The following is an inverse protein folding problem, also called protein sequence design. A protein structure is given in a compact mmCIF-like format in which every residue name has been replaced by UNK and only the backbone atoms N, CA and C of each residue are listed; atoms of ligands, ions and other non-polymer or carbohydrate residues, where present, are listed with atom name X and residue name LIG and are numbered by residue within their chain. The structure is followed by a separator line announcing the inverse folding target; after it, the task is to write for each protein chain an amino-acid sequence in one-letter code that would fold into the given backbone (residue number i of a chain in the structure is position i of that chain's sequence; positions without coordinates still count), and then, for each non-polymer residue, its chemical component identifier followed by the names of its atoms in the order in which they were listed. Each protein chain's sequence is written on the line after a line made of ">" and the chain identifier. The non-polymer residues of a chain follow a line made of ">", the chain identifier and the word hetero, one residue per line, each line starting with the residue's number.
data_IF_759891562153
#
_entry.id   IF_759891562153
#
_cell.length_a   1.000
_cell.length_b   1.000
_cell.length_c   1.000
_cell.angle_alpha   90.00
_cell.angle_beta   90.00
_cell.angle_gamma   90.00
#
_symmetry.space_group_name_H-M   'P 1'
#
loop_
_entity.id
_entity.type
_entity.pdbx_description
1 polymer ?
#
# COMPACT_ATOMS: atom_id res chain seq x y z
N UNK A 1 22.87 13.94 -4.19
CA UNK A 1 22.78 14.30 -2.62
C UNK A 1 24.17 15.92 -2.35
N UNK A 2 25.50 15.56 -2.72
CA UNK A 2 26.20 16.32 -1.67
C UNK A 2 25.82 17.82 -2.82
N UNK A 3 26.02 17.66 -4.58
CA UNK A 3 25.64 18.77 -5.14
C UNK A 3 24.16 19.87 -4.73
N UNK A 4 23.47 18.95 -4.10
CA UNK A 4 21.99 19.52 -3.80
C UNK A 4 22.41 20.25 -2.91
N UNK A 5 22.97 19.84 -1.58
CA UNK A 5 23.12 20.76 -0.52
C UNK A 5 24.22 22.04 -1.03
N UNK A 6 25.07 21.61 -1.95
CA UNK A 6 26.27 22.57 -1.88
C UNK A 6 25.04 23.86 -2.72
N UNK A 7 24.31 23.81 -3.72
CA UNK A 7 23.32 24.78 -3.98
C UNK A 7 22.40 25.25 -3.29
N UNK A 8 21.82 24.44 -2.32
CA UNK A 8 21.11 25.24 -1.43
C UNK A 8 21.43 26.25 -0.15
N UNK A 9 23.22 25.77 0.02
CA UNK A 9 24.20 26.70 0.74
C UNK A 9 23.70 27.98 -0.30
N UNK A 10 24.64 27.95 -1.83
CA UNK A 10 24.78 29.09 -2.05
C UNK A 10 23.71 30.03 -2.30
N UNK A 11 22.46 29.68 -2.16
CA UNK A 11 20.79 30.61 -2.70
C UNK A 11 20.40 30.89 -1.03
N UNK A 12 20.70 30.19 -0.04
CA UNK A 12 20.27 30.84 1.33
C UNK A 12 21.93 31.37 1.39
N UNK A 13 22.57 32.15 1.50
CA UNK A 13 23.73 32.64 1.32
C UNK A 13 23.94 34.44 0.67
N UNK A 14 22.82 34.23 -0.54
CA UNK A 14 23.02 34.95 -1.11
C UNK A 14 21.05 35.78 -0.78
N UNK A 15 20.90 35.41 0.30
CA UNK A 15 19.68 35.82 1.09
C UNK A 15 18.15 35.55 0.63
N UNK A 16 18.12 33.81 -0.05
CA UNK A 16 16.49 33.48 -0.13
C UNK A 16 16.43 32.57 0.58
N UNK A 17 15.18 32.58 1.17
CA UNK A 17 14.67 32.03 2.20
C UNK A 17 15.08 30.45 2.07
N UNK A 18 15.41 29.60 3.38
CA UNK A 18 15.25 28.06 3.27
C UNK A 18 14.34 27.29 2.28
N UNK A 19 13.14 27.76 2.67
CA UNK A 19 11.74 26.82 2.20
C UNK A 19 11.98 27.23 0.80
N UNK A 20 12.17 28.55 0.17
CA UNK A 20 12.04 28.99 -1.14
C UNK A 20 13.33 28.02 -1.74
N UNK A 21 14.67 27.89 -1.04
CA UNK A 21 15.39 27.29 -1.48
C UNK A 21 15.21 25.76 -2.18
N UNK A 22 15.02 25.29 -1.39
CA UNK A 22 14.32 23.84 -0.95
C UNK A 22 12.89 23.27 -1.98
N UNK A 23 11.89 24.25 -2.44
CA UNK A 23 10.97 24.75 -3.19
C UNK A 23 11.43 24.09 -4.88
N UNK A 24 12.98 24.58 -4.91
CA UNK A 24 12.73 24.42 -6.38
C UNK A 24 13.77 22.68 -6.97
N UNK A 25 13.78 21.74 -5.57
CA UNK A 25 13.92 20.36 -5.86
C UNK A 25 12.77 19.84 -5.47
N UNK A 26 12.17 19.72 -6.02
CA UNK A 26 10.37 18.86 -5.75
C UNK A 26 10.51 17.68 -5.50
N UNK A 27 11.73 16.51 -6.32
CA UNK A 27 12.06 14.94 -6.62
C UNK A 27 12.39 15.26 -5.24
N UNK A 28 13.67 15.81 -4.41
CA UNK A 28 13.69 15.41 -3.25
C UNK A 28 13.15 15.67 -1.83
N UNK A 29 12.37 17.14 -1.88
CA UNK A 29 11.77 17.19 -0.76
C UNK A 29 9.93 17.89 -1.52
N UNK A 30 9.48 17.06 -0.49
CA UNK A 30 8.18 16.97 -0.52
C UNK A 30 7.29 18.13 -0.03
N UNK A 31 6.09 18.72 -0.28
CA UNK A 31 5.13 19.26 0.13
C UNK A 31 5.52 19.16 1.46
N UNK A 32 4.87 18.34 1.96
CA UNK A 32 5.51 18.48 3.58
C UNK A 32 6.23 19.16 4.20
N UNK A 33 7.81 18.70 3.93
CA UNK A 33 8.65 19.08 4.04
C UNK A 33 8.66 20.61 3.29
N UNK A 34 8.71 21.38 3.01
CA UNK A 34 8.84 22.79 1.87
C UNK A 34 7.62 23.18 3.00
N UNK A 35 6.68 22.68 3.57
CA UNK A 35 5.34 23.80 4.48
C UNK A 35 5.87 23.35 5.60
N UNK A 36 6.28 22.66 5.98
CA UNK A 36 6.88 22.33 7.46
C UNK A 36 8.40 23.74 7.98
N UNK A 37 8.79 23.47 6.74
CA UNK A 37 10.29 24.56 6.88
C UNK A 37 9.64 25.79 7.00
N UNK A 38 8.53 26.12 5.79
CA UNK A 38 8.19 27.29 5.64
C UNK A 38 7.98 27.81 6.71
N UNK A 39 6.90 27.24 7.93
CA UNK A 39 5.97 27.52 9.13
C UNK A 39 7.33 27.59 9.89
N UNK A 40 8.10 26.62 9.79
CA UNK A 40 9.59 26.83 11.03
C UNK A 40 10.08 28.01 10.81
N UNK A 41 10.73 28.33 9.39
CA UNK A 41 11.39 29.88 8.94
C UNK A 41 10.32 31.03 9.46
N UNK A 42 9.09 30.90 9.13
CA UNK A 42 8.34 31.89 9.84
C UNK A 42 8.23 32.56 10.97
N UNK A 43 8.16 30.97 11.76
CA UNK A 43 7.78 30.90 13.00
C UNK A 43 9.57 31.29 14.18
N UNK A 44 10.80 30.98 13.32
CA UNK A 44 11.95 31.36 14.21
C UNK A 44 12.01 29.53 14.67
N UNK A 45 11.50 28.54 14.56
CA UNK A 45 11.42 27.33 14.95
C UNK A 45 12.17 26.37 13.58
N UNK A 46 13.26 27.07 13.01
CA UNK A 46 13.51 26.32 11.78
C UNK A 46 13.90 24.47 12.65
N UNK A 47 15.05 24.57 13.23
CA UNK A 47 15.58 23.55 14.26
C UNK A 47 14.21 22.55 14.39
N UNK A 48 13.13 22.64 14.83
CA UNK A 48 12.39 21.92 15.30
C UNK A 48 11.39 21.49 13.94
N UNK A 49 10.77 22.16 12.81
CA UNK A 49 10.92 22.35 11.51
C UNK A 49 11.75 20.85 10.67
N UNK A 50 12.69 21.38 10.73
CA UNK A 50 13.80 20.37 10.28
C UNK A 50 13.26 18.70 11.22
N UNK A 51 13.69 18.59 12.32
CA UNK A 51 13.34 17.44 13.27
C UNK A 51 12.19 16.73 12.78
N UNK A 52 11.45 18.06 12.77
CA UNK A 52 9.97 17.22 12.41
C UNK A 52 10.06 16.28 10.68
N UNK A 53 10.39 17.05 10.26
CA UNK A 53 10.99 16.70 8.66
C UNK A 53 11.69 15.16 8.70
N UNK A 54 12.65 15.43 9.58
CA UNK A 54 13.28 13.82 9.80
C UNK A 54 12.36 13.02 10.42
N UNK A 55 11.51 13.04 11.17
CA UNK A 55 10.75 12.28 11.60
C UNK A 55 9.60 11.57 10.51
N UNK A 56 9.08 12.75 9.66
CA UNK A 56 8.36 12.16 8.78
C UNK A 56 8.63 11.01 7.42
N UNK A 57 9.75 11.27 7.63
CA UNK A 57 10.52 10.80 6.48
C UNK A 57 10.97 9.35 7.04
N UNK A 58 12.31 9.06 8.23
CA UNK A 58 11.74 8.10 9.28
C UNK A 58 10.54 7.03 9.35
N UNK A 59 9.80 8.05 9.50
CA UNK A 59 8.31 7.39 9.95
C UNK A 59 7.44 6.52 8.32
N UNK A 60 8.05 7.43 7.30
CA UNK A 60 7.41 6.71 5.85
C UNK A 60 8.06 5.53 5.46
N UNK A 61 9.51 5.27 5.64
CA UNK A 61 10.69 4.74 5.56
C UNK A 61 9.84 2.89 6.10
N UNK A 62 9.82 3.61 7.49
CA UNK A 62 9.51 2.40 8.29
C UNK A 62 8.58 1.89 8.00
N UNK A 63 7.14 2.60 7.68
CA UNK A 63 5.96 1.72 6.97
C UNK A 63 6.21 1.23 5.54
N UNK A 64 7.31 1.97 5.04
CA UNK A 64 7.49 1.18 3.64
C UNK A 64 8.15 -0.12 3.98
N UNK A 65 8.85 -0.08 4.58
CA UNK A 65 9.87 -1.34 5.17
C UNK A 65 8.63 -2.42 5.89
N UNK A 66 7.98 -1.97 6.55
CA UNK A 66 7.09 -2.95 7.33
C UNK A 66 6.18 -4.06 6.38
N UNK A 67 5.64 -3.21 5.11
CA UNK A 67 4.93 -3.31 4.13
C UNK A 67 5.59 -4.58 3.42
N UNK A 68 6.47 -4.11 3.23
CA UNK A 68 7.55 -4.78 2.34
C UNK A 68 7.74 -6.33 3.21
N UNK A 69 8.67 -6.00 4.22
CA UNK A 69 8.70 -7.42 5.38
C UNK A 69 7.67 -8.24 5.20
N UNK A 70 5.99 -7.72 5.49
CA UNK A 70 4.86 -8.55 5.10
C UNK A 70 4.74 -9.35 4.31
N UNK A 71 5.47 -8.92 2.88
CA UNK A 71 5.28 -9.81 1.62
C UNK A 71 6.42 -10.43 1.32
N UNK A 72 7.69 -10.70 1.93
CA UNK A 72 8.28 -11.24 1.78
C UNK A 72 8.24 -13.12 2.10
N UNK A 73 7.77 -12.90 3.34
CA UNK A 73 7.20 -14.43 3.53
C UNK A 73 6.44 -15.06 2.48
N UNK A 74 5.20 -14.73 1.77
CA UNK A 74 4.64 -15.27 0.92
C UNK A 74 5.16 -14.92 0.06
N UNK A 75 5.86 -14.53 -0.20
CA UNK A 75 6.95 -14.54 -1.83
C UNK A 75 8.09 -15.39 -1.95
N UNK A 76 8.48 -15.66 -0.65
CA UNK A 76 9.40 -17.10 -0.45
C UNK A 76 8.59 -18.04 -1.00
N UNK A 77 7.27 -18.22 0.35
CA UNK A 77 6.41 -19.72 0.15
C UNK A 77 5.60 -20.06 -1.55
N UNK A 78 5.90 -18.55 -2.38
CA UNK A 78 4.97 -18.77 -3.98
C UNK A 78 5.82 -19.20 -4.59
N UNK A 79 7.28 -18.93 -4.29
CA UNK A 79 8.61 -19.22 -5.16
C UNK A 79 9.15 -20.60 -5.07
N UNK A 80 9.24 -21.31 -3.81
CA UNK A 80 9.14 -22.56 -3.28
C UNK A 80 8.02 -23.38 -4.07
N UNK A 81 6.96 -22.75 -3.77
CA UNK A 81 6.15 -23.69 -4.62
C UNK A 81 5.84 -23.71 -5.69
N UNK A 82 6.11 -22.55 -6.57
CA UNK A 82 6.31 -22.14 -7.74
C UNK A 82 7.81 -23.25 -8.38
N UNK A 83 8.51 -23.34 -7.70
CA UNK A 83 9.71 -24.74 -7.87
C UNK A 83 9.36 -25.87 -8.34
N UNK A 84 8.75 -26.65 -6.52
CA UNK A 84 7.80 -27.58 -6.57
C UNK A 84 6.28 -27.71 -7.86
N UNK A 85 5.58 -27.05 -8.46
CA UNK A 85 5.10 -27.17 -9.18
C UNK A 85 5.58 -27.30 -10.37
N UNK A 86 6.72 -26.42 -11.00
CA UNK A 86 7.30 -26.88 -12.11
C UNK A 86 8.05 -28.07 -12.03
N UNK A 87 8.79 -28.56 -11.01
CA UNK A 87 9.48 -29.62 -11.09
C UNK A 87 8.28 -30.76 -11.20
N UNK A 88 7.04 -31.21 -10.52
CA UNK A 88 5.82 -31.77 -11.05
C UNK A 88 5.93 -31.66 -12.50
N UNK A 89 5.50 -30.82 -12.77
CA UNK A 89 5.36 -30.45 -14.76
C UNK A 89 6.45 -31.04 -15.42
N UNK A 90 7.22 -31.08 -15.29
CA UNK A 90 8.33 -30.84 -16.30
C UNK A 90 8.90 -32.11 -16.27
N UNK A 91 9.02 -33.12 -14.87
CA UNK A 91 9.35 -34.27 -14.63
C UNK A 91 8.90 -34.86 -14.67
N UNK A 92 7.36 -34.81 -13.55
CA UNK A 92 7.08 -36.27 -12.95
C UNK A 92 5.59 -36.17 -14.04
N UNK A 93 4.50 -35.16 -14.55
CA UNK A 93 3.65 -35.46 -15.29
C UNK A 93 4.03 -36.06 -16.25
N UNK A 94 4.71 -36.14 -17.00
CA UNK A 94 4.98 -36.42 -18.31
C UNK A 94 5.81 -37.82 -18.29
N UNK A 95 6.11 -38.51 -16.92
CA UNK A 95 6.70 -39.73 -16.66
C UNK A 95 5.39 -40.62 -16.42
N UNK A 96 4.63 -40.16 -16.23
CA UNK A 96 3.22 -40.82 -15.71
C UNK A 96 1.93 -40.94 -16.67
N UNK A 97 2.39 -39.84 -17.57
CA UNK A 97 1.71 -39.84 -19.24
C UNK A 97 2.29 -40.61 -20.32
N UNK A 98 3.41 -41.15 -19.90
CA UNK A 98 4.69 -41.87 -20.60
C UNK A 98 4.31 -43.38 -20.45
N UNK A 99 4.05 -43.84 -19.05
CA UNK A 99 3.47 -44.99 -18.61
C UNK A 99 1.55 -45.28 -19.23
N UNK A 100 0.87 -44.48 -19.09
CA UNK A 100 0.04 -44.67 -19.23
C UNK A 100 -0.72 -44.78 -20.60
N UNK A 101 0.18 -44.14 -21.61
CA UNK A 101 0.09 -44.00 -23.25
C UNK A 101 0.45 -45.16 -23.32
N UNK A 102 0.93 -45.99 -22.99
CA UNK A 102 1.53 -47.91 -23.29
C UNK A 102 0.19 -48.64 -22.86
N UNK A 103 -0.50 -48.10 -22.22
CA UNK A 103 -1.62 -48.55 -21.75
C UNK A 103 -2.42 -48.51 -22.84
N UNK A 104 -2.73 -47.58 -24.04
CA UNK A 104 -3.55 -47.31 -24.99
C UNK A 104 -5.19 -47.13 -23.93
N UNK A 105 -5.18 -46.37 -22.83
CA UNK A 105 -6.20 -45.76 -21.83
C UNK A 105 -6.31 -44.10 -22.52
N UNK A 106 -7.92 -44.35 -22.41
CA UNK A 106 -8.33 -42.89 -22.81
C UNK A 106 -8.59 -41.97 -21.61
N UNK A 107 -7.55 -40.53 -21.84
CA UNK A 107 -7.20 -39.78 -20.95
C UNK A 107 -8.49 -38.74 -20.61
N UNK A 108 -8.63 -38.82 -19.15
CA UNK A 108 -9.82 -37.87 -18.92
C UNK A 108 -9.96 -36.26 -19.09
N UNK A 109 -10.73 -35.74 -19.20
CA UNK A 109 -10.64 -34.12 -19.44
C UNK A 109 -9.51 -33.43 -18.35
N UNK A 110 -9.46 -33.63 -16.94
CA UNK A 110 -8.80 -33.04 -16.33
C UNK A 110 -6.74 -33.21 -16.64
N UNK A 111 -6.90 -34.59 -17.13
CA UNK A 111 -5.28 -35.25 -17.57
C UNK A 111 -4.99 -34.59 -18.53
N UNK A 112 -5.71 -34.44 -19.61
CA UNK A 112 -5.49 -33.73 -21.15
C UNK A 112 -5.59 -32.10 -20.54
N UNK A 113 -6.19 -31.58 -19.63
CA UNK A 113 -5.81 -29.83 -19.21
C UNK A 113 -4.12 -29.95 -18.51
N UNK A 114 -3.85 -30.88 -17.56
CA UNK A 114 -2.67 -30.81 -17.25
C UNK A 114 -1.78 -31.13 -17.94
N UNK A 115 -1.77 -32.11 -18.72
CA UNK A 115 -0.93 -32.79 -20.26
C UNK A 115 -0.54 -31.00 -21.02
N UNK A 116 -1.30 -30.89 -21.70
CA UNK A 116 -1.43 -29.38 -22.05
C UNK A 116 -0.96 -28.67 -21.40
N UNK A 117 -0.42 -28.43 -20.31
CA UNK A 117 -0.34 -27.26 -19.15
C UNK A 117 1.16 -28.06 -18.96
N UNK A 118 1.41 -28.93 -18.98
CA UNK A 118 3.17 -29.62 -18.51
C UNK A 118 3.57 -29.10 -19.74
N UNK A 119 2.99 -29.51 -21.21
CA UNK A 119 3.90 -29.54 -22.12
C UNK A 119 4.49 -28.09 -22.63
N UNK A 120 3.15 -27.20 -22.24
CA UNK A 120 3.35 -25.75 -22.62
C UNK A 120 5.06 -25.40 -21.90
N UNK A 121 4.49 -25.84 -20.46
CA UNK A 121 6.02 -25.44 -19.06
C UNK A 121 7.25 -25.99 -20.09
N UNK A 122 7.23 -27.02 -20.25
CA UNK A 122 8.28 -28.02 -21.11
C UNK A 122 9.20 -27.73 -22.38
N UNK A 123 7.99 -27.00 -22.96
CA UNK A 123 8.63 -26.41 -24.53
C UNK A 123 8.91 -25.13 -24.26
N UNK A 124 8.47 -24.16 -23.34
CA UNK A 124 8.38 -22.62 -23.69
C UNK A 124 8.87 -22.16 -22.12
N UNK A 125 9.69 -23.04 -21.64
CA UNK A 125 9.92 -22.23 -20.40
C UNK A 125 10.21 -20.68 -20.35
N UNK A 126 11.37 -20.30 -20.68
CA UNK A 126 10.92 -18.74 -21.03
C UNK A 126 9.81 -18.38 -21.39
N UNK A 127 9.01 -18.43 -21.56
CA UNK A 127 7.81 -17.80 -21.78
C UNK A 127 7.09 -18.20 -20.49
N UNK A 128 7.02 -19.00 -19.90
CA UNK A 128 6.64 -18.81 -18.45
C UNK A 128 7.37 -17.95 -17.54
N UNK A 129 8.53 -17.93 -17.61
CA UNK A 129 9.77 -16.73 -16.78
C UNK A 129 9.28 -15.41 -17.35
N UNK A 130 9.06 -14.98 -18.41
CA UNK A 130 8.56 -13.93 -19.32
C UNK A 130 7.09 -14.02 -18.62
N UNK A 131 6.09 -14.83 -18.34
CA UNK A 131 4.58 -14.86 -17.75
C UNK A 131 4.95 -14.18 -16.41
N UNK A 132 5.61 -15.06 -15.35
CA UNK A 132 5.74 -14.63 -14.22
C UNK A 132 6.23 -13.18 -13.89
N UNK A 133 7.27 -12.96 -14.76
CA UNK A 133 7.85 -11.48 -14.52
C UNK A 133 7.12 -10.55 -14.77
N UNK A 134 6.34 -10.59 -15.91
CA UNK A 134 5.15 -9.58 -16.73
C UNK A 134 4.28 -9.74 -15.69
N UNK A 135 3.54 -10.66 -14.91
CA UNK A 135 2.58 -10.59 -13.94
C UNK A 135 3.21 -10.07 -12.76
N UNK A 136 4.08 -10.11 -12.61
CA UNK A 136 4.94 -9.69 -10.90
C UNK A 136 5.19 -7.84 -11.86
N UNK A 137 5.94 -7.45 -12.64
CA UNK A 137 5.49 -6.15 -12.87
C UNK A 137 4.55 -5.51 -13.31
N UNK A 138 3.01 -6.30 -13.88
CA UNK A 138 1.85 -5.61 -13.73
C UNK A 138 1.22 -5.67 -12.55
N UNK A 139 1.37 -6.53 -11.45
CA UNK A 139 1.11 -5.91 -10.52
C UNK A 139 1.66 -5.17 -9.29
N UNK A 140 3.18 -4.71 -9.29
CA UNK A 140 3.85 -3.75 -9.25
C UNK A 140 3.40 -2.53 -9.71
N UNK A 141 2.99 -2.18 -11.20
CA UNK A 141 2.38 -1.08 -11.84
C UNK A 141 0.80 -0.91 -11.43
N UNK A 142 0.44 -1.83 -10.70
CA UNK A 142 -1.12 -1.06 -10.20
C UNK A 142 -1.48 0.12 -9.42
N UNK A 143 -0.46 0.11 -8.45
CA UNK A 143 -0.80 1.05 -7.13
C UNK A 143 -0.17 2.45 -8.03
N UNK A 144 0.66 2.40 -8.75
CA UNK A 144 0.81 3.88 -9.67
C UNK A 144 -0.23 3.75 -10.70
N UNK A 145 -0.65 2.81 -11.50
CA UNK A 145 -1.50 2.94 -12.60
C UNK A 145 -2.95 3.83 -11.46
N UNK A 146 -3.54 3.31 -10.86
CA UNK A 146 -4.38 3.90 -9.74
C UNK A 146 -4.35 5.25 -8.98
N UNK A 147 -2.98 5.68 -8.77
CA UNK A 147 -2.98 7.19 -8.62
C UNK A 147 -3.06 7.88 -9.50
N UNK A 148 -2.57 7.86 -11.13
CA UNK A 148 -2.74 8.34 -12.03
C UNK A 148 -4.09 8.30 -12.45
N UNK A 149 -5.63 8.06 -12.13
CA UNK A 149 -7.03 7.63 -12.88
C UNK A 149 -7.44 8.13 -11.78
N UNK A 150 -8.34 9.20 -11.53
CA UNK A 150 -9.10 9.98 -10.52
C UNK A 150 -10.57 8.80 -10.37
N UNK A 151 -11.08 8.47 -11.89
CA UNK A 151 -11.80 7.25 -12.05
C UNK A 151 -12.09 6.28 -11.40
N UNK A 152 -10.73 5.69 -10.97
CA UNK A 152 -10.62 4.47 -10.16
C UNK A 152 -10.66 4.38 -8.49
N UNK A 153 -10.70 6.20 -8.08
CA UNK A 153 -9.93 6.23 -6.94
C UNK A 153 -11.55 5.84 -5.73
N UNK A 154 -13.28 5.90 -6.36
CA UNK A 154 -13.95 5.81 -5.83
C UNK A 154 -14.00 4.09 -5.78
N UNK A 155 -14.10 3.30 -6.68
CA UNK A 155 -14.38 1.62 -6.82
C UNK A 155 -13.17 1.37 -6.06
N UNK A 156 -11.94 1.72 -5.95
CA UNK A 156 -11.11 1.07 -4.97
C UNK A 156 -11.49 0.93 -3.26
N UNK A 157 -11.61 2.25 -3.12
CA UNK A 157 -12.41 3.06 -1.99
C UNK A 157 -13.15 1.83 -0.93
N UNK A 158 -14.14 1.29 -2.25
CA UNK A 158 -15.35 0.24 -1.76
C UNK A 158 -14.93 -1.04 -1.67
N UNK A 159 -13.91 -1.68 -2.25
CA UNK A 159 -13.18 -2.71 -2.06
C UNK A 159 -13.25 -3.53 -0.76
N UNK A 160 -14.04 -4.55 -0.20
CA UNK A 160 -13.86 -4.85 1.13
C UNK A 160 -12.78 -5.14 1.48
N UNK A 161 -12.32 -5.02 3.03
CA UNK A 161 -11.15 -4.87 3.95
C UNK A 161 -10.20 -3.95 3.03
N UNK A 162 -9.54 -3.82 1.65
CA UNK A 162 -8.52 -3.36 1.30
C UNK A 162 -8.90 -1.56 1.00
N UNK A 163 -10.26 -1.06 0.75
CA UNK A 163 -10.66 0.29 0.72
C UNK A 163 -10.73 0.52 2.11
N UNK A 164 -11.01 -0.25 3.72
CA UNK A 164 -11.29 0.41 4.76
C UNK A 164 -9.96 0.35 5.29
N UNK A 165 -8.86 -0.42 4.91
CA UNK A 165 -7.90 -0.02 5.05
C UNK A 165 -6.94 1.02 4.51
N UNK A 166 -7.28 1.53 3.37
CA UNK A 166 -6.59 2.59 2.68
C UNK A 166 -6.87 3.73 3.09
N UNK A 167 -8.96 3.96 3.65
CA UNK A 167 -8.64 4.83 3.94
C UNK A 167 -8.19 5.38 5.58
N UNK A 168 -7.89 4.06 6.56
CA UNK A 168 -7.29 3.68 7.45
C UNK A 168 -6.12 4.09 7.71
N UNK A 169 -5.24 4.16 6.28
CA UNK A 169 -4.31 4.82 5.89
C UNK A 169 -4.05 6.52 5.54
N UNK A 170 -5.31 6.98 4.70
CA UNK A 170 -5.12 7.99 4.51
C UNK A 170 -5.91 8.96 5.76
N UNK A 171 -6.79 8.57 6.61
CA UNK A 171 -6.81 9.27 8.30
C UNK A 171 -5.62 9.23 8.98
N UNK A 172 -4.57 8.08 8.87
CA UNK A 172 -3.56 8.48 9.88
C UNK A 172 -2.88 9.22 9.10
N UNK A 173 -2.21 9.54 8.21
CA UNK A 173 -1.64 10.55 7.40
C UNK A 173 -2.06 11.72 7.52
N UNK A 174 -3.28 12.15 7.76
CA UNK A 174 -4.20 13.39 7.42
C UNK A 174 -3.67 13.39 8.76
N UNK A 175 -4.13 12.70 10.29
CA UNK A 175 -4.23 13.60 11.20
C UNK A 175 -2.70 13.78 11.78
N UNK A 176 -1.65 12.71 11.34
CA UNK A 176 -0.51 12.86 11.60
C UNK A 176 0.25 14.37 10.78
N UNK A 177 -0.06 14.92 9.76
CA UNK A 177 0.18 15.84 8.91
C UNK A 177 -0.20 17.15 9.43
N UNK A 178 -1.32 16.85 9.80
CA UNK A 178 -2.10 17.76 10.50
C UNK A 178 -1.65 18.39 12.31
N UNK A 179 -1.19 17.40 12.73
CA UNK A 179 -0.57 17.50 13.79
C UNK A 179 0.39 18.24 14.07
N UNK A 180 1.91 17.43 12.99
CA UNK A 180 2.92 18.37 13.02
C UNK A 180 2.51 19.74 12.50
N UNK A 181 1.90 20.09 11.75
CA UNK A 181 1.49 21.58 11.37
C UNK A 181 0.70 22.04 12.32
N UNK A 182 -0.18 21.51 12.99
CA UNK A 182 -0.45 22.15 14.03
C UNK A 182 0.94 22.52 15.31
N UNK A 183 1.54 21.27 16.04
CA UNK A 183 2.95 21.63 15.98
C UNK A 183 3.98 22.50 16.17
N UNK A 184 3.96 22.82 14.33
CA UNK A 184 4.79 24.32 14.30
C UNK A 184 4.23 25.49 13.89
N UNK A 185 2.91 25.74 14.79
CA UNK A 185 1.79 26.89 14.87
C UNK A 185 1.50 27.27 13.74
N UNK A 186 1.69 26.12 13.10
CA UNK A 186 0.61 26.89 11.08
C UNK A 186 -0.81 26.66 11.97
N UNK A 187 -1.49 27.87 10.52
CA UNK A 187 -2.57 28.30 10.68
C UNK A 187 -3.78 26.95 10.49
N UNK A 188 -4.39 26.79 11.11
CA UNK A 188 -5.69 25.77 10.34
C UNK A 188 -5.78 25.45 9.10
N UNK A 189 -5.92 26.72 8.32
CA UNK A 189 -6.69 26.69 6.97
C UNK A 189 -5.17 26.16 6.20
N UNK A 190 -4.04 26.82 6.31
CA UNK A 190 -3.03 26.53 5.83
C UNK A 190 -2.72 24.95 5.90
N UNK A 191 -2.78 24.68 6.75
CA UNK A 191 -2.45 23.18 7.41
C UNK A 191 -3.44 22.39 6.65
N UNK A 192 -4.70 22.84 6.81
CA UNK A 192 -5.82 21.78 5.96
C UNK A 192 -5.76 21.72 4.25
N UNK A 193 -4.96 23.21 3.75
CA UNK A 193 -4.49 23.27 2.96
C UNK A 193 -2.89 22.01 1.83
N UNK A 194 -2.36 22.40 2.89
CA UNK A 194 -0.83 21.12 2.72
C UNK A 194 -1.56 20.02 2.91
N UNK A 195 -2.42 19.26 3.92
CA UNK A 195 -3.36 18.13 3.95
C UNK A 195 -4.06 17.58 2.46
N UNK A 196 -4.72 18.62 1.85
CA UNK A 196 -5.04 18.71 0.93
C UNK A 196 -4.67 18.04 -0.74
N UNK A 197 -3.10 19.06 -0.43
CA UNK A 197 -2.35 18.67 -1.84
C UNK A 197 -1.29 17.59 -1.69
N UNK A 198 -1.35 17.52 -0.49
CA UNK A 198 -0.56 15.87 0.03
C UNK A 198 -1.53 14.66 -0.67
N UNK A 199 -2.59 14.67 -0.61
CA UNK A 199 -3.40 13.52 -0.87
C UNK A 199 -3.42 13.03 -2.05
N UNK A 200 -2.94 12.24 -2.38
CA UNK A 200 -2.91 11.79 -3.90
C UNK A 200 -4.62 10.77 -4.54
N UNK A 201 -5.19 10.47 -3.28
CA UNK A 201 -7.00 10.08 -3.79
C UNK A 201 -7.95 11.42 -3.93
N UNK A 202 -8.29 11.43 -5.02
CA UNK A 202 -9.16 12.64 -5.82
C UNK A 202 -10.28 12.79 -4.75
N UNK A 203 -11.11 11.70 -3.78
CA UNK A 203 -12.39 11.79 -2.94
C UNK A 203 -11.47 12.47 -1.24
N UNK A 204 -10.59 12.09 -1.23
CA UNK A 204 -10.08 12.28 -0.28
C UNK A 204 -9.74 14.13 -0.29
N UNK A 205 -9.04 14.16 -1.20
CA UNK A 205 -8.21 15.42 -0.98
C UNK A 205 -9.61 16.48 -1.35
N UNK A 206 -10.68 16.26 -1.94
CA UNK A 206 -12.02 16.55 -1.87
C UNK A 206 -12.50 17.13 -0.85
N UNK A 207 -12.76 16.02 -0.16
CA UNK A 207 -13.33 16.31 1.44
C UNK A 207 -12.62 17.38 2.05
N UNK A 208 -11.14 17.08 2.06
CA UNK A 208 -10.50 18.31 2.83
C UNK A 208 -11.04 19.47 2.22
N UNK A 209 -10.86 19.63 1.09
CA UNK A 209 -11.30 20.58 0.39
C UNK A 209 -12.60 21.36 0.57
N UNK A 210 -13.40 20.58 0.71
CA UNK A 210 -14.70 21.23 2.02
C UNK A 210 -14.47 21.72 3.12
N UNK A 211 -13.74 20.60 3.79
CA UNK A 211 -13.65 20.95 5.16
C UNK A 211 -12.86 22.32 5.11
N UNK A 212 -11.80 22.55 4.30
CA UNK A 212 -10.96 24.11 4.30
C UNK A 212 -12.18 25.38 4.46
N UNK A 213 -13.13 24.85 3.01
CA UNK A 213 -13.84 25.86 2.69
C UNK A 213 -15.13 26.49 4.27
N UNK A 214 -15.51 25.53 4.83
CA UNK A 214 -16.12 25.42 6.33
C UNK A 214 -15.68 25.65 7.55
N UNK A 215 -13.95 25.39 7.47
CA UNK A 215 -13.07 26.08 8.60
C UNK A 215 -13.36 27.70 7.81
N UNK A 216 -13.07 28.25 7.30
CA UNK A 216 -12.68 29.58 6.27
C UNK A 216 -14.23 30.25 6.95
N UNK A 217 -14.82 29.61 7.04
CA UNK A 217 -16.09 30.27 7.06
C UNK A 217 -16.28 30.65 8.98
N UNK A 218 -15.28 30.01 9.56
CA UNK A 218 -15.67 30.02 11.21
C UNK A 218 -15.98 28.93 11.89
N UNK A 219 -15.95 27.46 10.90
CA UNK A 219 -17.04 26.74 11.70
C UNK A 219 -15.26 25.69 12.28
N UNK A 220 -16.43 24.76 13.36
CA UNK A 220 -14.33 23.99 13.68
C UNK A 220 -14.61 22.74 13.44
N UNK A 221 -13.10 22.41 13.19
CA UNK A 221 -12.65 21.34 12.54
C UNK A 221 -13.53 20.37 12.54
N UNK A 222 -13.50 20.23 13.61
CA UNK A 222 -14.82 18.82 13.78
C UNK A 222 -15.95 18.70 13.35
N UNK A 223 -16.83 20.28 13.15
CA UNK A 223 -17.83 19.47 12.61
C UNK A 223 -18.01 20.21 11.48
N UNK A 224 -16.44 20.96 10.41
CA UNK A 224 -16.27 20.93 9.45
C UNK A 224 -16.24 19.36 8.35
N UNK A 225 -15.58 18.41 9.58
CA UNK A 225 -15.15 17.17 8.80
C UNK A 225 -16.34 15.86 9.16
N UNK A 226 -17.50 16.55 9.79
CA UNK A 226 -18.92 16.00 10.15
C UNK A 226 -19.49 15.06 8.79
N UNK A 227 -19.62 16.35 7.76
CA UNK A 227 -20.28 15.76 6.78
C UNK A 227 -19.53 14.97 5.05
N UNK A 228 -18.79 14.64 6.09
CA UNK A 228 -17.76 13.87 5.29
C UNK A 228 -16.94 12.37 6.01
N UNK A 229 -18.41 11.88 7.36
CA UNK A 229 -17.97 11.23 8.15
C UNK A 229 -17.32 10.06 7.53
N UNK A 230 -17.96 9.52 6.26
CA UNK A 230 -17.65 8.63 5.82
C UNK A 230 -16.44 8.50 5.68
N UNK A 231 -15.39 9.31 4.79
CA UNK A 231 -14.07 9.45 4.67
C UNK A 231 -13.42 9.14 5.86
N UNK A 232 -13.51 10.22 6.57
CA UNK A 232 -12.62 10.57 8.01
C UNK A 232 -12.90 9.29 9.29
N UNK A 233 -13.99 9.10 8.95
CA UNK A 233 -14.73 8.09 9.99
C UNK A 233 -14.54 8.89 11.60
N UNK A 234 -15.85 8.16 12.33
CA UNK A 234 -15.84 8.73 13.45
C UNK A 234 -14.76 8.46 14.52
N UNK A 235 -13.65 7.88 14.32
CA UNK A 235 -12.56 8.03 15.35
C UNK A 235 -11.61 9.39 14.99
N UNK A 236 -11.51 10.11 14.03
CA UNK A 236 -11.19 10.96 13.50
C UNK A 236 -12.34 12.23 14.11
N UNK A 237 -13.20 12.55 13.65
CA UNK A 237 -14.36 12.88 14.26
C UNK A 237 -14.42 13.79 15.37
N UNK A 238 -15.13 12.51 16.66
CA UNK A 238 -15.18 12.30 17.87
C UNK A 238 -13.55 12.69 18.62
N UNK A 239 -12.49 12.17 17.99
CA UNK A 239 -11.35 12.61 18.55
C UNK A 239 -11.23 14.42 18.70
N UNK A 240 -11.45 14.59 17.32
CA UNK A 240 -11.04 16.05 17.22
C UNK A 240 -11.70 16.38 18.20
N UNK A 241 -13.32 16.32 18.24
CA UNK A 241 -14.23 17.14 18.63
C UNK A 241 -13.84 17.38 20.55
N UNK A 242 -13.75 16.08 20.54
CA UNK A 242 -13.04 15.76 22.08
C UNK A 242 -11.90 16.71 22.47
N UNK A 243 -10.82 17.19 21.56
CA UNK A 243 -9.23 17.81 21.81
C UNK A 243 -10.00 19.02 21.48
N UNK A 244 -11.10 19.86 20.37
CA UNK A 244 -11.74 21.18 20.71
C UNK A 244 -12.41 21.46 21.73
N UNK A 245 -12.99 20.42 22.21
CA UNK A 245 -13.61 20.51 23.77
C UNK A 245 -12.67 20.49 24.73
N UNK A 246 -11.66 19.82 24.79
CA UNK A 246 -10.71 20.28 25.88
C UNK A 246 -9.65 21.30 26.23
N UNK A 247 -9.73 21.64 24.90
CA UNK A 247 -8.46 22.99 24.68
C UNK A 247 -6.93 22.25 24.65
N UNK A 248 -6.98 20.97 23.86
CA UNK A 248 -6.09 19.99 23.91
C UNK A 248 -5.40 20.58 22.53
N UNK A 249 -4.27 21.43 22.66
CA UNK A 249 -3.41 21.19 21.71
C UNK A 249 -2.98 20.28 20.72
N UNK A 250 -1.76 20.82 19.95
CA UNK A 250 -1.25 19.21 19.17
C UNK A 250 -0.93 17.96 19.90
N UNK A 251 -0.41 18.25 21.02
CA UNK A 251 -0.44 16.72 21.89
C UNK A 251 -1.30 15.63 21.93
N UNK A 252 -2.64 16.23 21.99
CA UNK A 252 -3.89 15.59 21.67
C UNK A 252 -3.74 14.94 20.65
N UNK A 253 -3.89 15.78 19.44
CA UNK A 253 -3.43 15.67 17.76
C UNK A 253 -2.39 14.38 17.82
N UNK A 254 -1.35 14.42 18.56
CA UNK A 254 -0.10 12.96 18.51
C UNK A 254 -1.08 11.67 18.84
N UNK A 255 -1.55 12.25 20.52
CA UNK A 255 -2.60 10.67 20.81
C UNK A 255 -3.27 10.32 19.68
N UNK A 256 -3.97 11.07 19.17
CA UNK A 256 -4.90 10.63 18.31
C UNK A 256 -4.28 9.98 16.74
N UNK A 257 -3.17 10.20 16.25
CA UNK A 257 -2.28 9.99 15.37
C UNK A 257 -1.45 8.19 15.96
N UNK A 258 -1.12 8.18 16.93
CA UNK A 258 -0.90 7.07 17.37
C UNK A 258 -1.73 6.03 17.91
N UNK A 259 -3.14 6.50 18.09
CA UNK A 259 -4.47 5.35 18.36
C UNK A 259 -4.47 4.92 16.85
N UNK A 260 -4.53 5.96 15.27
CA UNK A 260 -4.96 5.82 14.26
C UNK A 260 -3.73 4.46 13.90
N UNK A 261 -1.98 4.60 13.92
CA UNK A 261 -1.20 4.12 13.90
C UNK A 261 -1.36 2.85 14.33
N UNK A 262 -2.19 2.72 15.77
CA UNK A 262 -1.95 1.35 16.24
C UNK A 262 -3.36 0.29 15.62
N UNK A 263 -3.70 1.17 15.14
CA UNK A 263 -5.31 0.57 14.48
C UNK A 263 -4.98 -0.07 13.25
N UNK A 264 -4.19 0.88 12.63
CA UNK A 264 -3.52 0.45 11.10
C UNK A 264 -2.61 -1.03 11.32
N UNK A 265 -1.63 -0.86 12.29
CA UNK A 265 -0.89 -1.65 12.27
C UNK A 265 -1.45 -3.54 12.87
N UNK A 266 -2.36 -3.30 13.55
CA UNK A 266 -3.59 -4.23 14.21
C UNK A 266 -4.28 -4.80 12.76
N UNK A 267 -4.67 -4.00 12.11
CA UNK A 267 -5.39 -4.40 10.81
C UNK A 267 -4.62 -4.88 9.54
N UNK A 268 -2.97 -4.57 9.16
CA UNK A 268 -2.22 -5.36 8.33
C UNK A 268 -1.96 -6.50 9.48
N UNK A 269 -2.00 -6.71 10.40
CA UNK A 269 -1.35 -7.73 11.08
C UNK A 269 -2.33 -8.82 10.72
N UNK A 270 -3.90 -8.46 11.05
CA UNK A 270 -5.26 -9.48 10.81
C UNK A 270 -4.60 -10.02 9.45
N UNK A 271 -4.66 -9.03 8.41
CA UNK A 271 -4.75 -9.38 6.87
C UNK A 271 -3.43 -10.60 6.80
N UNK A 272 -1.86 -9.80 7.51
CA UNK A 272 -1.21 -11.51 7.38
C UNK A 272 -1.25 -12.30 7.72
N UNK A 273 -2.40 -12.80 9.00
CA UNK A 273 -2.40 -13.58 9.73
C UNK A 273 -3.71 -14.70 8.47
N UNK A 274 -4.68 -13.99 7.81
CA UNK A 274 -5.78 -14.71 6.69
C UNK A 274 -4.53 -15.06 5.94
N UNK A 275 -3.18 -13.85 4.87
CA UNK A 275 -3.07 -14.55 3.89
C UNK A 275 -2.21 -15.80 4.48
N UNK A 276 -1.54 -16.27 5.28
CA UNK A 276 -0.98 -17.65 5.55
C UNK A 276 -1.62 -18.71 5.07
N UNK A 277 -3.03 -19.42 6.21
CA UNK A 277 -4.05 -19.97 5.71
C UNK A 277 -4.70 -20.42 4.51
N UNK A 278 -4.93 -19.03 3.96
CA UNK A 278 -5.26 -19.05 2.26
C UNK A 278 -4.24 -19.25 1.23
N UNK A 279 -2.80 -18.93 1.37
CA UNK A 279 -1.65 -19.71 0.99
C UNK A 279 -1.49 -20.65 0.82
N UNK A 280 -1.82 -21.52 2.37
CA UNK A 280 -1.62 -22.92 2.53
C UNK A 280 -2.93 -23.84 2.02
N UNK A 281 -3.66 -22.99 1.68
CA UNK A 281 -5.10 -23.44 0.93
C UNK A 281 -5.01 -23.92 -0.24
N UNK A 282 -4.57 -22.34 -1.05
CA UNK A 282 -4.51 -22.45 -2.25
C UNK A 282 -3.60 -23.61 -2.84
N UNK A 283 -2.34 -23.58 -2.24
CA UNK A 283 -1.09 -24.61 -2.80
C UNK A 283 -1.90 -26.25 -2.45
N UNK A 284 -2.17 -26.53 -1.77
CA UNK A 284 -2.93 -27.57 -1.25
C UNK A 284 -3.67 -27.68 -2.66
N UNK A 285 -4.91 -27.22 -2.76
CA UNK A 285 -5.60 -27.10 -3.72
C UNK A 285 -4.80 -27.48 -5.02
N UNK A 286 -3.95 -26.61 -5.66
CA UNK A 286 -3.02 -26.96 -7.33
C UNK A 286 -2.48 -28.09 -6.97
N UNK A 287 -1.68 -28.43 -5.71
CA UNK A 287 -1.14 -29.77 -5.78
C UNK A 287 -1.22 -30.72 -5.54
N UNK A 288 -2.58 -30.79 -4.72
CA UNK A 288 -4.22 -31.96 -4.84
C UNK A 288 -4.56 -32.20 -6.37
N UNK A 289 -4.66 -31.03 -6.77
CA UNK A 289 -5.10 -30.97 -7.85
C UNK A 289 -4.20 -31.86 -9.40
N UNK A 290 -2.87 -31.27 -9.11
CA UNK A 290 -1.98 -31.90 -10.29
C UNK A 290 -2.08 -33.54 -9.51
N UNK A 291 -2.11 -33.68 -8.50
CA UNK A 291 -2.06 -35.31 -8.36
C UNK A 291 -2.79 -36.31 -8.68
N UNK A 292 -4.45 -35.78 -7.57
CA UNK A 292 -5.96 -36.23 -8.40
C UNK A 292 -5.59 -36.37 -9.99
N UNK A 293 -5.25 -35.13 -11.05
CA UNK A 293 -5.49 -35.50 -12.49
C UNK A 293 -4.49 -36.32 -12.83
N UNK A 294 -3.20 -36.71 -12.16
CA UNK A 294 -2.21 -37.40 -12.50
C UNK A 294 -2.77 -39.09 -12.36
N UNK A 295 -3.45 -39.19 -11.17
CA UNK A 295 -3.70 -40.97 -11.15
C UNK A 295 -5.06 -40.94 -11.24
N UNK A 296 -6.14 -40.45 -11.66
CA UNK A 296 -7.25 -40.53 -11.96
C UNK A 296 -7.22 -41.54 -13.49
N UNK A 297 -6.53 -41.64 -14.02
CA UNK A 297 -6.01 -42.27 -15.42
C UNK A 297 -6.22 -43.48 -14.73
N UNK A 298 -5.07 -43.87 -14.02
CA UNK A 298 -4.71 -45.28 -13.51
C UNK A 298 -5.72 -45.85 -13.10
N UNK A 299 -6.52 -45.11 -11.89
CA UNK A 299 -7.27 -45.78 -11.33
C UNK A 299 -8.57 -46.39 -12.89
N UNK A 300 -9.26 -45.58 -13.58
CA UNK A 300 -9.52 -45.81 -14.55
C UNK A 300 -9.36 -47.42 -15.10
N UNK A 301 -7.78 -47.51 -15.33
CA UNK A 301 -7.57 -48.74 -16.13
C UNK A 301 -7.35 -49.81 -14.92
N UNK A 302 -7.41 -49.89 -13.62
CA UNK A 302 -7.79 -50.73 -12.73
C UNK A 302 -8.93 -51.04 -12.59
N UNK A 303 -9.94 -50.63 -12.74
CA UNK A 303 -11.24 -50.59 -12.73
C UNK A 303 -12.08 -51.75 -14.24
N UNK A 304 -11.15 -51.74 -15.79
CA UNK A 304 -11.36 -52.57 -16.29
C UNK A 304 -9.96 -53.86 -16.58
N UNK A 305 -9.39 -54.01 -15.66
CA UNK A 305 -9.44 -55.39 -15.75
C UNK A 305 -9.75 -56.47 -14.62
#
# INVERSE_FOLDING_TARGET
>A
MHHIIERLRDRVSKGMSFASAISSYPEVFDQVAIGLISAGEEGGTLTEALTNVRKIWARNEDLRHRLLMMLIYPMIVLAAAGGVIWLLMTRVVPQFIGILGEMHADLPLPTLCLLNLSRFCTDYPLAVLGLTAAFILLISRIPSYVRGQPKLHHPVLRLPGLGALMLLLMRANFVRTFAQLKHARAKTTQALLLCRDLSWNYEYRSAIGRTLVRVQRGESLAAALNDDRDIFGEMVINGLTFMEAAGAGSDGLFRLTNLLERQLDSRLNALRQILDPLLIIALGVVIGGIVFATFLPAMEVIQHI
#
